data_IF_493352437197
#
_entry.id   IF_493352437197
#
_cell.length_a   1.000
_cell.length_b   1.000
_cell.length_c   1.000
_cell.angle_alpha   90.00
_cell.angle_beta   90.00
_cell.angle_gamma   90.00
#
_symmetry.space_group_name_H-M   'P 1'
#
loop_
_entity.id
_entity.type
_entity.pdbx_description
1 polymer ?
#
# COMPACT_ATOMS: atom_id res chain seq x y z
N UNK A 1 -5.45 -16.66 -3.51
CA UNK A 1 -5.87 -15.55 -3.17
C UNK A 1 -5.89 -14.43 -2.59
N UNK A 2 -5.23 -12.91 -2.72
CA UNK A 2 -5.42 -12.28 -1.60
C UNK A 2 -6.11 -11.04 -1.73
N UNK A 3 -7.48 -11.62 -0.60
CA UNK A 3 -8.14 -10.01 -0.78
C UNK A 3 -8.24 -9.12 0.51
N UNK A 4 -8.90 -8.00 -0.29
CA UNK A 4 -9.33 -6.91 0.85
C UNK A 4 -10.22 -6.10 0.27
N UNK A 5 -11.05 -5.26 1.30
CA UNK A 5 -12.40 -4.42 0.82
C UNK A 5 -11.42 -3.48 0.14
N UNK A 6 -12.51 -2.89 -0.81
CA UNK A 6 -12.24 -1.84 -2.08
C UNK A 6 -12.09 -0.73 -0.77
N UNK A 7 -11.58 0.66 -0.83
CA UNK A 7 -11.42 1.43 -0.27
C UNK A 7 -11.65 2.56 -0.87
N UNK A 8 -13.08 3.15 0.02
CA UNK A 8 -13.50 4.73 -0.94
C UNK A 8 -12.41 5.75 -0.81
N UNK A 9 -11.12 5.79 -1.33
CA UNK A 9 -10.79 6.78 -1.56
C UNK A 9 -10.07 6.98 -2.67
N UNK A 10 -10.10 8.72 -3.43
CA UNK A 10 -10.05 8.96 -4.99
C UNK A 10 -8.10 9.07 -4.75
N UNK A 11 -7.72 9.31 -3.85
CA UNK A 11 -6.37 8.99 -3.59
C UNK A 11 -5.53 7.55 -3.76
N UNK A 12 -5.02 7.12 -5.16
CA UNK A 12 -5.07 6.35 -5.79
C UNK A 12 -3.50 5.98 -6.43
N UNK A 13 -3.31 7.41 -6.97
CA UNK A 13 -1.94 7.54 -7.34
C UNK A 13 -0.89 6.60 -6.66
N UNK A 14 0.38 5.92 -7.42
CA UNK A 14 1.21 4.90 -6.49
C UNK A 14 0.51 4.06 -6.05
N UNK A 15 -0.27 3.40 -6.22
CA UNK A 15 -1.12 2.55 -5.35
C UNK A 15 -0.37 0.80 -5.90
N UNK A 16 0.19 0.74 -7.00
CA UNK A 16 0.88 -0.42 -8.09
C UNK A 16 2.22 -0.27 -7.57
N UNK A 17 2.76 0.49 -7.84
CA UNK A 17 4.23 0.67 -7.02
C UNK A 17 4.38 0.85 -5.57
N UNK A 18 3.40 1.49 -4.66
CA UNK A 18 3.14 0.79 -3.39
C UNK A 18 3.54 -0.20 -2.89
N UNK A 19 2.23 -1.11 -3.63
CA UNK A 19 2.58 -2.72 -3.49
C UNK A 19 3.54 -3.43 -3.66
N UNK A 20 4.19 -3.01 -5.04
CA UNK A 20 4.99 -3.97 -5.80
C UNK A 20 6.71 -3.48 -4.95
N UNK A 21 6.92 -2.40 -4.58
CA UNK A 21 7.87 -1.77 -3.43
C UNK A 21 7.71 -2.75 -2.44
N UNK A 22 6.45 -2.46 -1.64
CA UNK A 22 6.58 -3.18 -0.18
C UNK A 22 6.75 -4.95 -0.35
N UNK A 23 6.56 -5.69 -1.16
CA UNK A 23 6.45 -7.08 -2.01
C UNK A 23 8.14 -6.96 -1.95
N UNK A 24 9.01 -5.86 -2.51
CA UNK A 24 10.22 -6.35 -2.73
C UNK A 24 11.00 -6.20 -1.51
N UNK A 25 10.44 -5.12 -0.65
CA UNK A 25 10.90 -5.01 0.41
C UNK A 25 11.10 -5.99 1.60
N UNK A 26 9.52 -6.61 2.01
CA UNK A 26 9.47 -7.67 2.64
C UNK A 26 10.21 -8.98 2.17
N UNK A 27 10.43 -9.18 0.53
CA UNK A 27 11.51 -10.26 0.37
C UNK A 27 12.72 -10.20 0.24
N UNK A 28 13.32 -8.79 0.77
CA UNK A 28 14.56 -8.19 0.56
C UNK A 28 15.01 -8.53 2.50
N UNK A 29 14.18 -8.41 2.91
CA UNK A 29 13.62 -8.48 4.89
C UNK A 29 14.16 -10.05 5.07
N UNK A 30 13.97 -11.53 4.64
CA UNK A 30 14.33 -12.41 4.48
C UNK A 30 12.70 -12.80 4.78
N UNK A 31 11.10 -12.75 4.40
CA UNK A 31 10.27 -13.16 4.38
C UNK A 31 9.79 -14.19 3.27
N UNK A 32 9.47 -14.81 2.96
CA UNK A 32 8.59 -15.98 2.24
C UNK A 32 7.91 -15.16 1.48
N UNK A 33 7.68 -15.72 0.22
CA UNK A 33 6.56 -15.11 -0.51
C UNK A 33 5.06 -14.77 -0.44
N UNK A 34 4.33 -15.47 0.61
CA UNK A 34 2.94 -15.37 0.99
C UNK A 34 2.90 -13.81 1.76
N UNK A 35 4.25 -14.85 2.71
CA UNK A 35 4.27 -13.46 3.57
C UNK A 35 4.33 -12.19 3.54
N UNK A 36 5.13 -11.70 2.18
CA UNK A 36 5.40 -10.68 1.75
C UNK A 36 4.26 -10.09 0.97
N UNK A 37 3.43 -11.09 -0.21
CA UNK A 37 2.26 -10.32 -0.74
C UNK A 37 1.15 -9.84 0.76
N UNK A 38 0.93 -10.57 1.92
CA UNK A 38 -0.08 -10.12 2.93
C UNK A 38 0.73 -9.66 3.52
N UNK A 39 1.93 -8.80 3.84
CA UNK A 39 2.45 -7.71 4.57
C UNK A 39 2.17 -6.64 3.62
N UNK A 40 2.39 -6.62 2.44
CA UNK A 40 2.25 -5.84 1.15
C UNK A 40 0.77 -4.82 1.21
N UNK A 41 0.04 -6.04 0.83
CA UNK A 41 -1.27 -5.72 0.87
C UNK A 41 -2.14 -4.99 2.06
N UNK A 42 -1.46 -5.68 3.36
CA UNK A 42 -1.82 -4.96 4.87
C UNK A 42 -1.52 -3.49 4.40
N UNK A 43 -0.22 -3.16 4.28
CA UNK A 43 0.79 -1.76 4.38
C UNK A 43 -0.34 -1.44 3.08
N UNK A 44 -0.22 -1.10 2.48
CA UNK A 44 -1.31 -0.39 0.90
C UNK A 44 -2.56 0.19 1.53
N UNK A 45 -3.33 -1.26 2.30
CA UNK A 45 -4.79 -0.67 2.51
C UNK A 45 -4.66 0.45 3.31
N UNK A 46 -3.63 0.15 4.53
CA UNK A 46 -3.74 1.31 5.92
C UNK A 46 -3.20 2.55 4.93
N UNK A 47 -2.15 2.47 4.37
CA UNK A 47 -1.80 3.74 3.38
C UNK A 47 -2.92 4.75 2.61
N UNK A 48 -4.00 3.83 2.17
CA UNK A 48 -5.21 4.34 1.70
C UNK A 48 -6.06 4.71 2.31
N UNK A 49 -6.29 4.14 3.68
CA UNK A 49 -7.35 4.51 4.62
C UNK A 49 -6.60 5.49 5.63
N UNK A 50 -5.53 5.82 5.72
CA UNK A 50 -4.98 7.77 6.32
C UNK A 50 -5.23 8.53 5.32
N UNK A 51 -5.25 8.16 4.22
CA UNK A 51 -6.28 9.40 3.36
C UNK A 51 -5.05 10.92 3.30
N UNK A 52 -4.40 11.04 2.32
CA UNK A 52 -3.53 11.92 2.42
C UNK A 52 -3.81 12.57 1.41
N UNK A 53 -4.83 14.08 2.13
CA UNK A 53 -5.01 15.07 0.78
C UNK A 53 -4.18 15.99 0.31
N UNK A 54 -3.62 15.83 -1.07
CA UNK A 54 -2.83 16.34 -1.62
C UNK A 54 -2.94 17.15 -3.09
N UNK A 55 -2.86 18.04 -3.62
CA UNK A 55 -2.84 18.81 -4.85
C UNK A 55 -4.31 18.70 -5.38
N UNK A 56 -4.92 18.93 -6.42
CA UNK A 56 -6.32 18.88 -6.68
C UNK A 56 -6.75 18.36 -7.60
N UNK A 57 -6.23 16.85 -7.73
CA UNK A 57 -6.49 15.47 -8.62
C UNK A 57 -6.42 14.20 -7.74
N UNK A 58 -6.42 13.24 -8.28
CA UNK A 58 -5.86 12.01 -7.51
C UNK A 58 -4.92 12.15 -7.05
N UNK A 59 -4.67 12.48 -5.63
CA UNK A 59 -3.73 12.21 -4.72
C UNK A 59 -2.87 11.13 -4.38
N UNK A 60 -1.19 11.14 -4.06
CA UNK A 60 -0.79 10.93 -3.39
C UNK A 60 -1.03 9.60 -2.68
N UNK A 61 -1.10 8.56 -2.09
CA UNK A 61 -0.86 7.79 -0.75
C UNK A 61 -0.06 8.07 0.51
N UNK A 62 -0.61 7.90 1.57
CA UNK A 62 0.65 8.00 2.83
C UNK A 62 1.48 7.20 3.06
N UNK A 63 2.47 7.27 2.50
CA UNK A 63 3.57 5.96 2.51
C UNK A 63 4.39 6.22 4.47
N UNK A 64 3.87 7.24 5.10
CA UNK A 64 4.39 7.29 6.37
C UNK A 64 3.42 6.90 7.29
N UNK A 65 2.07 6.49 6.75
CA UNK A 65 0.77 6.10 7.87
C UNK A 65 1.11 5.53 9.16
N UNK A 66 2.08 4.47 9.06
CA UNK A 66 2.65 3.83 9.74
C UNK A 66 4.17 3.81 10.67
N UNK A 67 4.62 4.40 10.45
CA UNK A 67 5.95 5.09 11.25
C UNK A 67 5.99 5.33 12.35
#
# INVERSE_FOLDING_TARGET
WFEAPKIENPNTHGTGCTLSSAIACNLASGLNIVESIKNAKEYITGALKAGLTLGKGRGPLNHCFNL
#
